data_IF_044707600254
#
_entry.id   IF_044707600254
#
_cell.length_a   1.000
_cell.length_b   1.000
_cell.length_c   1.000
_cell.angle_alpha   90.00
_cell.angle_beta   90.00
_cell.angle_gamma   90.00
#
_symmetry.space_group_name_H-M   'P 1'
#
loop_
_entity.id
_entity.type
_entity.pdbx_description
1 polymer ?
#
# COMPACT_ATOMS: atom_id res chain seq x y z
N UNK A 1 7.80 -1.44 -7.58
CA UNK A 1 7.09 -1.75 -6.43
C UNK A 1 6.04 -2.98 -6.18
N UNK A 2 5.30 -2.61 -7.06
CA UNK A 2 4.34 -3.60 -7.35
C UNK A 2 4.78 -4.68 -8.76
N UNK A 3 5.99 -6.00 -8.52
CA UNK A 3 6.17 -6.63 -9.57
C UNK A 3 4.88 -7.44 -9.84
N UNK A 4 4.32 -7.93 -9.04
CA UNK A 4 3.15 -9.05 -9.66
C UNK A 4 1.92 -7.96 -9.69
N UNK A 5 2.23 -7.09 -10.06
CA UNK A 5 0.77 -5.43 -9.85
C UNK A 5 0.29 -5.21 -8.75
N UNK A 6 -0.28 -4.20 -9.67
CA UNK A 6 -1.45 -3.26 -8.32
C UNK A 6 -2.56 -2.43 -8.94
N UNK A 7 -3.38 -2.45 -8.33
CA UNK A 7 -4.96 -2.03 -9.11
C UNK A 7 -4.98 -0.09 -8.48
N UNK A 8 -5.08 0.60 -9.69
CA UNK A 8 -5.68 1.85 -9.81
C UNK A 8 -6.85 1.89 -10.24
N UNK A 9 -8.33 2.72 -9.91
CA UNK A 9 -9.61 2.97 -10.50
C UNK A 9 -9.36 4.42 -11.17
N UNK A 10 -9.15 4.21 -12.41
CA UNK A 10 -8.94 5.42 -12.65
C UNK A 10 -9.62 6.44 -13.21
N UNK A 11 -11.11 5.72 -13.31
CA UNK A 11 -12.23 6.56 -12.91
C UNK A 11 -11.92 7.20 -12.04
N UNK A 12 -11.92 7.24 -10.98
CA UNK A 12 -11.95 8.06 -9.40
C UNK A 12 -10.99 8.87 -9.15
N UNK A 13 -9.86 9.03 -10.58
CA UNK A 13 -8.97 9.58 -10.41
C UNK A 13 -9.36 10.90 -11.55
N UNK A 14 -9.15 12.24 -10.75
CA UNK A 14 -9.09 13.70 -11.24
C UNK A 14 -9.20 13.67 -12.69
N UNK A 15 -9.66 14.37 -13.48
CA UNK A 15 -8.96 14.61 -14.88
C UNK A 15 -7.41 15.22 -15.61
N UNK A 16 -7.01 14.61 -16.32
CA UNK A 16 -5.47 15.13 -16.29
C UNK A 16 -4.70 15.18 -15.48
N UNK A 17 -4.40 14.55 -14.51
CA UNK A 17 -4.13 13.77 -13.49
C UNK A 17 -3.48 12.36 -14.31
N UNK A 18 -2.00 12.00 -14.68
CA UNK A 18 -2.04 11.19 -15.18
C UNK A 18 -0.37 10.38 -14.73
N UNK A 19 0.16 11.53 -13.84
CA UNK A 19 1.54 10.84 -13.03
C UNK A 19 1.41 11.55 -11.61
N UNK A 20 2.05 11.10 -10.94
CA UNK A 20 2.25 11.53 -9.19
C UNK A 20 3.70 10.81 -9.12
N UNK A 21 4.31 11.98 -8.48
CA UNK A 21 5.93 11.83 -7.35
C UNK A 21 5.56 12.14 -6.62
N UNK A 22 6.44 11.88 -5.34
CA UNK A 22 6.87 12.38 -4.03
C UNK A 22 7.14 11.41 -2.85
N UNK A 23 7.86 12.18 -1.87
CA UNK A 23 8.14 11.55 -1.12
C UNK A 23 7.22 10.19 0.05
N UNK A 24 7.94 9.29 0.42
CA UNK A 24 6.82 8.32 0.78
C UNK A 24 6.61 8.91 2.26
N UNK A 25 5.47 8.55 2.69
CA UNK A 25 5.04 8.30 4.28
C UNK A 25 4.52 6.90 4.44
N UNK A 26 5.24 6.52 5.32
CA UNK A 26 5.14 4.91 5.84
C UNK A 26 4.48 4.49 7.14
N UNK A 27 3.23 3.96 6.84
CA UNK A 27 2.36 3.27 7.82
C UNK A 27 2.33 1.50 7.75
N UNK A 28 2.71 1.17 9.10
CA UNK A 28 2.45 -0.09 8.68
C UNK A 28 0.77 -1.16 9.47
N UNK A 29 0.09 -0.10 9.54
CA UNK A 29 -1.27 -0.06 9.69
C UNK A 29 -1.84 0.96 9.40
N UNK A 30 -3.68 0.68 8.69
CA UNK A 30 -4.87 1.57 8.52
C UNK A 30 -4.61 2.40 10.13
N UNK A 31 -4.68 2.09 11.04
CA UNK A 31 -4.74 3.16 12.70
C UNK A 31 -3.51 3.65 12.40
N UNK A 32 -2.49 3.69 12.22
CA UNK A 32 -1.03 4.82 12.25
C UNK A 32 -1.69 5.75 11.36
N UNK A 33 -1.76 5.04 9.69
CA UNK A 33 -1.97 5.71 8.85
C UNK A 33 -3.32 7.06 9.19
N UNK A 34 -4.29 6.88 10.13
CA UNK A 34 -5.05 7.45 10.47
C UNK A 34 -4.58 8.39 11.15
N UNK A 35 -4.33 7.98 12.24
CA UNK A 35 -3.52 9.05 13.22
C UNK A 35 -2.30 10.28 12.37
N UNK A 36 -1.37 9.41 11.72
CA UNK A 36 -0.78 10.20 10.74
C UNK A 36 -1.39 11.57 10.13
N UNK A 37 -2.75 11.08 9.77
CA UNK A 37 -3.43 11.86 8.44
C UNK A 37 -3.70 12.66 9.61
N UNK A 38 -4.30 12.56 10.48
CA UNK A 38 -5.17 13.47 11.49
C UNK A 38 -4.03 14.48 11.98
N UNK A 39 -3.10 13.90 12.35
CA UNK A 39 -2.08 14.94 12.93
C UNK A 39 -1.09 15.51 12.28
N UNK A 40 -1.78 15.61 10.50
CA UNK A 40 -1.06 16.51 9.81
C UNK A 40 0.79 16.10 9.26
N UNK A 41 0.90 14.82 9.60
CA UNK A 41 2.07 14.11 8.98
C UNK A 41 2.32 14.03 7.51
N UNK A 42 0.41 14.32 7.30
CA UNK A 42 0.86 13.92 5.76
C UNK A 42 0.79 15.67 5.29
N UNK A 43 1.52 15.36 4.12
CA UNK A 43 1.54 16.73 3.81
C UNK A 43 0.76 16.65 1.88
N UNK A 44 0.82 18.03 1.44
CA UNK A 44 1.02 17.97 -0.43
C UNK A 44 1.85 17.33 -1.16
N UNK A 45 1.96 16.50 -1.81
CA UNK A 45 3.08 15.93 -2.77
C UNK A 45 3.56 14.95 -1.96
N UNK A 46 3.27 14.13 -0.99
CA UNK A 46 3.62 13.08 -0.58
C UNK A 46 2.71 11.84 -1.56
N UNK A 47 3.66 10.66 -0.77
CA UNK A 47 3.28 9.09 -1.20
C UNK A 47 2.78 8.64 0.22
N UNK A 48 1.57 8.22 0.56
CA UNK A 48 1.14 7.34 1.66
C UNK A 48 1.31 5.99 1.51
N UNK A 49 2.29 5.23 2.37
CA UNK A 49 2.17 3.94 1.69
C UNK A 49 1.93 2.95 3.48
N UNK A 50 0.23 2.60 2.73
CA UNK A 50 -0.17 1.50 4.12
C UNK A 50 0.07 0.41 3.83
N UNK A 51 1.42 -0.88 4.79
CA UNK A 51 1.85 -2.30 4.46
C UNK A 51 1.49 -3.09 5.95
N UNK A 52 1.04 -4.01 5.25
CA UNK A 52 0.62 -5.02 5.94
C UNK A 52 -0.95 -4.90 6.25
N UNK A 53 -1.46 -4.67 5.37
CA UNK A 53 -2.93 -4.98 5.23
C UNK A 53 -3.35 -5.58 3.69
N UNK A 54 -2.37 -6.33 3.34
CA UNK A 54 -2.63 -7.66 2.50
C UNK A 54 -3.69 -8.99 3.29
N UNK A 55 -3.42 -9.55 1.90
CA UNK A 55 -4.12 -10.90 2.72
C UNK A 55 -3.60 -12.04 3.90
N UNK A 56 -2.22 -11.68 4.02
CA UNK A 56 -1.39 -12.54 4.74
C UNK A 56 -1.21 -11.44 5.90
N UNK A 57 -0.73 -10.27 5.96
CA UNK A 57 -0.80 -9.18 6.78
C UNK A 57 -1.71 -8.85 7.32
N UNK A 58 -3.01 -8.46 7.14
CA UNK A 58 -4.05 -8.00 7.75
C UNK A 58 -4.71 -8.73 8.74
N UNK A 59 -4.48 -9.92 8.95
CA UNK A 59 -5.31 -10.36 7.94
C UNK A 59 -6.25 -10.30 7.22
N UNK A 60 -6.58 -10.52 6.21
CA UNK A 60 -8.06 -10.45 5.91
C UNK A 60 -8.04 -9.71 4.04
N UNK A 61 -7.11 -9.03 4.27
CA UNK A 61 -7.32 -7.73 2.89
C UNK A 61 -8.41 -6.78 3.50
N UNK A 62 -8.19 -6.20 4.82
CA UNK A 62 -9.39 -5.20 4.79
C UNK A 62 -9.66 -4.49 4.26
N UNK A 63 -10.75 -3.91 4.12
CA UNK A 63 -11.19 -2.29 3.17
C UNK A 63 -11.21 -1.02 3.82
N UNK A 64 -10.45 -0.67 3.25
CA UNK A 64 -9.74 1.18 3.73
C UNK A 64 -10.89 2.02 3.12
N UNK A 65 -11.87 2.60 3.80
CA UNK A 65 -12.29 3.59 3.33
C UNK A 65 -11.79 4.73 4.10
N UNK A 66 -11.98 5.12 5.62
CA UNK A 66 -11.32 6.04 6.01
C UNK A 66 -10.46 6.77 5.66
N UNK A 67 -8.87 6.23 5.32
CA UNK A 67 -8.11 7.10 5.00
C UNK A 67 -8.11 8.15 3.98
N UNK A 68 -8.71 7.14 2.68
CA UNK A 68 -8.75 8.01 1.59
C UNK A 68 -10.37 9.01 2.07
N UNK A 69 -11.29 9.18 2.62
CA UNK A 69 -11.74 10.18 3.16
C UNK A 69 -11.00 11.07 3.71
N UNK A 70 -10.54 10.83 4.71
CA UNK A 70 -9.79 12.31 5.62
C UNK A 70 -8.77 12.50 4.72
N UNK A 71 -7.94 12.27 3.84
CA UNK A 71 -6.74 12.53 2.60
C UNK A 71 -8.27 13.62 1.80
N UNK A 72 -9.20 13.16 1.47
CA UNK A 72 -10.01 14.23 0.50
C UNK A 72 -10.75 15.66 1.78
N UNK A 73 -10.86 14.83 3.07
CA UNK A 73 -11.30 16.14 3.89
C UNK A 73 -10.72 16.97 4.27
N UNK A 74 -9.09 16.93 4.05
CA UNK A 74 -8.35 17.71 4.16
C UNK A 74 -7.75 18.75 2.89
N UNK A 75 -8.12 17.88 2.14
CA UNK A 75 -8.06 18.97 0.60
C UNK A 75 -6.99 18.58 0.00
N UNK A 76 -6.67 17.47 0.48
CA UNK A 76 -5.10 16.73 -0.01
C UNK A 76 -5.39 15.38 -1.11
N UNK A 77 -6.92 15.31 -1.53
CA UNK A 77 -7.31 14.10 -2.47
C UNK A 77 -7.10 14.01 -3.39
N UNK A 78 -6.04 14.87 -4.41
CA UNK A 78 -5.08 15.31 -5.66
C UNK A 78 -4.36 15.54 -5.46
N UNK A 79 -3.30 16.20 -4.21
CA UNK A 79 -2.19 16.25 -3.97
C UNK A 79 -1.46 15.13 -3.45
N UNK A 80 -2.10 14.08 -2.63
CA UNK A 80 -1.60 13.19 -2.02
C UNK A 80 -1.79 12.08 -2.89
N UNK A 81 -1.05 10.75 -2.75
CA UNK A 81 -1.09 9.44 -3.79
C UNK A 81 -1.38 8.67 -2.17
N UNK A 82 -1.79 7.40 -1.87
CA UNK A 82 -2.40 6.73 -1.20
C UNK A 82 -1.63 5.28 -1.73
N UNK A 83 -1.28 4.57 -1.36
CA UNK A 83 -0.65 2.91 -1.98
C UNK A 83 -0.77 2.11 -0.89
N UNK A 84 -1.02 0.96 -0.91
CA UNK A 84 -1.33 -0.08 -0.26
C UNK A 84 -1.05 -1.68 -0.48
N UNK A 85 -0.81 -2.62 0.25
CA UNK A 85 -1.07 -4.36 0.23
C UNK A 85 -2.65 -4.68 0.14
N UNK A 86 -3.24 -3.71 0.47
CA UNK A 86 -4.83 -4.16 1.35
C UNK A 86 -5.83 -3.66 -0.23
N UNK A 87 -6.45 -3.13 0.19
CA UNK A 87 -7.94 -2.62 -0.34
C UNK A 87 -8.05 -1.10 -0.12
N UNK A 88 -8.27 -0.54 -1.35
CA UNK A 88 -9.26 0.79 -0.72
C UNK A 88 -11.32 0.16 -1.18
N UNK A 89 -11.72 0.97 -0.64
CA UNK A 89 -13.42 0.71 -0.77
C UNK A 89 -13.33 1.38 -2.37
N UNK A 90 -14.81 0.58 -2.93
CA UNK A 90 -15.19 0.96 -4.08
C UNK A 90 -15.59 3.04 -4.38
N UNK A 91 -16.18 3.37 -3.38
CA UNK A 91 -16.03 4.65 -3.12
C UNK A 91 -15.17 5.56 -2.85
N UNK A 92 -14.22 5.07 -3.05
CA UNK A 92 -12.11 6.07 -2.91
C UNK A 92 -12.27 6.73 -4.10
N UNK A 93 -11.69 8.03 -4.37
CA UNK A 93 -11.10 8.69 -5.22
C UNK A 93 -9.96 9.05 -4.82
N UNK A 94 -9.30 9.93 -5.95
CA UNK A 94 -7.66 10.39 -5.88
C UNK A 94 -6.94 9.27 -6.55
N UNK A 95 -5.70 9.48 -6.38
CA UNK A 95 -4.55 8.43 -6.67
C UNK A 95 -4.45 7.12 -5.51
N UNK A 96 -5.29 6.11 -5.59
CA UNK A 96 -5.92 5.54 -4.30
C UNK A 96 -4.88 3.80 -4.82
N UNK A 97 -3.95 3.19 -5.18
CA UNK A 97 -3.27 2.36 -5.18
C UNK A 97 -3.07 0.94 -4.29
N UNK A 98 -4.62 -0.46 -4.56
CA UNK A 98 -4.40 -0.94 -3.75
C UNK A 98 -4.09 -2.57 -4.28
N UNK A 99 -4.08 -3.69 -3.77
CA UNK A 99 -3.51 -5.25 -4.63
C UNK A 99 -2.30 -5.08 -4.47
N UNK A 100 -1.24 -4.37 -3.89
CA UNK A 100 0.71 -4.33 -4.08
C UNK A 100 0.66 -5.48 -3.99
N UNK A 101 1.19 -6.27 -4.88
CA UNK A 101 1.52 -7.90 -4.99
C UNK A 101 3.15 -8.05 -4.87
N UNK A 102 3.94 -8.70 -4.84
CA UNK A 102 3.92 -9.67 -3.48
C UNK A 102 3.32 -8.52 -2.70
N UNK A 103 2.38 -8.67 -1.41
CA UNK A 103 2.56 -7.85 -0.41
C UNK A 103 3.53 -7.84 0.78
N UNK A 104 3.62 -7.11 2.19
CA UNK A 104 4.45 -6.54 2.71
C UNK A 104 4.91 -8.16 3.53
N UNK A 105 3.85 -8.54 4.03
CA UNK A 105 3.92 -10.17 4.50
C UNK A 105 4.98 -10.91 4.17
N UNK A 106 5.19 -11.01 2.98
CA UNK A 106 5.36 -12.27 2.36
C UNK A 106 7.18 -11.65 1.47
N UNK A 107 7.28 -10.30 1.92
CA UNK A 107 8.69 -9.63 1.80
C UNK A 107 8.63 -9.07 0.29
N UNK A 108 7.65 -8.64 -0.43
CA UNK A 108 7.32 -7.81 -1.24
C UNK A 108 8.10 -6.71 -1.04
N UNK A 109 8.32 -6.03 -2.15
CA UNK A 109 9.22 -4.37 -2.21
C UNK A 109 8.67 -3.53 -1.22
N UNK A 110 7.20 -3.34 -1.21
CA UNK A 110 6.23 -2.42 -0.73
C UNK A 110 7.01 -2.76 1.23
N UNK A 111 7.65 -4.20 1.56
CA UNK A 111 7.68 -4.01 3.13
C UNK A 111 8.94 -3.35 2.88
N UNK A 112 10.00 -3.02 2.30
CA UNK A 112 11.25 -2.38 2.55
C UNK A 112 11.28 -0.83 2.15
N UNK A 113 9.98 -0.18 1.88
CA UNK A 113 9.81 0.89 1.95
C UNK A 113 10.14 2.11 3.07
N UNK A 114 10.81 3.12 3.18
CA UNK A 114 10.99 4.05 4.30
C UNK A 114 10.97 5.01 4.35
N UNK A 115 10.31 6.31 5.52
CA UNK A 115 10.02 7.55 4.73
C UNK A 115 10.65 8.21 4.38
N UNK A 116 10.31 9.23 3.60
CA UNK A 116 11.46 9.36 2.59
C UNK A 116 11.78 9.08 0.66
N UNK A 117 11.19 8.12 1.10
CA UNK A 117 11.76 7.34 -0.37
C UNK A 117 10.87 7.87 -1.29
N UNK A 118 11.35 8.10 -2.55
CA UNK A 118 10.59 8.86 -3.93
C UNK A 118 10.20 7.44 -4.70
N UNK A 119 8.66 7.72 -4.28
CA UNK A 119 7.60 7.33 -5.41
C UNK A 119 6.92 7.75 -6.37
N UNK A 120 7.17 6.99 -7.75
CA UNK A 120 6.78 7.54 -8.97
C UNK A 120 5.69 6.42 -8.99
N UNK A 121 4.48 7.37 -9.72
CA UNK A 121 3.42 6.61 -9.83
C UNK A 121 2.85 6.83 -11.53
N UNK A 122 3.46 6.47 -12.62
CA UNK A 122 3.04 6.56 -13.46
C UNK A 122 1.30 5.83 -14.74
N UNK A 123 -0.17 6.39 -14.51
CA UNK A 123 -1.12 5.79 -14.98
C UNK A 123 -0.66 5.66 -16.51
N UNK A 124 -0.35 7.06 -16.95
CA UNK A 124 -0.49 6.32 -18.63
C UNK A 124 1.17 5.33 -19.29
N UNK A 125 1.70 5.11 -18.29
CA UNK A 125 2.63 3.88 -18.58
C UNK A 125 2.38 2.82 -17.80
N UNK A 126 1.61 2.74 -16.48
CA UNK A 126 0.72 1.69 -15.95
C UNK A 126 2.11 1.00 -14.72
N UNK A 127 2.73 1.84 -14.62
CA UNK A 127 4.01 1.88 -13.40
C UNK A 127 3.80 2.20 -12.77
N UNK A 128 4.46 1.97 -11.17
CA UNK A 128 5.06 2.13 -9.92
C UNK A 128 6.66 1.64 -9.69
N UNK A 129 7.04 2.54 -9.34
CA UNK A 129 8.29 2.67 -9.01
C UNK A 129 8.98 3.42 -7.89
N UNK A 130 9.50 2.81 -6.92
CA UNK A 130 10.56 3.57 -5.63
C UNK A 130 11.98 3.49 -6.69
N UNK A 131 12.22 4.81 -6.11
CA UNK A 131 13.76 5.76 -6.60
C UNK A 131 14.57 4.72 -5.82
N UNK A 132 14.72 3.86 -5.62
CA UNK A 132 15.97 2.92 -4.69
C UNK A 132 17.15 2.26 -6.02
N UNK A 133 18.36 2.93 -5.37
CA UNK A 133 19.56 2.05 -5.75
C UNK A 133 19.53 0.03 -6.17
N UNK A 134 19.83 -0.63 -6.86
CA UNK A 134 19.50 -1.98 -6.78
C UNK A 134 20.14 -2.30 -4.94
N UNK A 135 21.74 -1.67 -4.65
CA UNK A 135 22.40 -1.89 -3.15
C UNK A 135 21.15 -1.64 -2.15
N UNK A 136 20.71 -0.25 -2.23
CA UNK A 136 20.05 -0.11 -0.82
C UNK A 136 18.28 -1.33 -1.16
N UNK A 137 17.85 -1.54 -2.33
CA UNK A 137 16.82 -2.60 -2.19
C UNK A 137 17.76 -3.96 -1.75
N UNK A 138 18.58 -4.02 -1.92
CA UNK A 138 19.40 -5.71 -1.82
C UNK A 138 19.88 -5.46 0.19
N UNK A 139 20.46 -4.06 0.76
CA UNK A 139 20.54 -3.82 1.69
C UNK A 139 19.44 -4.14 3.09
N UNK A 140 18.43 -3.75 2.27
CA UNK A 140 16.54 -3.75 3.51
C UNK A 140 16.37 -4.92 3.16
N UNK A 141 16.47 -5.70 1.85
CA UNK A 141 16.28 -7.42 1.87
C UNK A 141 16.55 -7.91 3.19
N UNK A 142 17.84 -7.93 3.15
CA UNK A 142 19.23 -8.46 3.78
C UNK A 142 18.18 -7.99 4.84
N UNK A 143 18.78 -7.45 5.72
CA UNK A 143 17.67 -6.89 6.94
C UNK A 143 16.77 -7.26 7.53
N UNK A 144 15.81 -7.41 6.48
CA UNK A 144 14.59 -7.96 6.75
C UNK A 144 14.03 -9.52 7.92
N UNK A 145 13.62 -9.00 9.02
CA UNK A 145 13.53 -10.66 9.91
C UNK A 145 12.24 -11.44 9.45
N UNK A 146 11.68 -11.05 8.75
CA UNK A 146 10.68 -11.88 8.45
C UNK A 146 9.03 -11.03 8.70
N UNK A 147 8.04 -11.66 8.31
CA UNK A 147 6.94 -11.33 9.15
C UNK A 147 5.88 -12.15 10.10
N UNK A 148 5.85 -11.39 11.38
CA UNK A 148 5.72 -11.91 12.39
C UNK A 148 3.70 -11.71 12.25
N UNK A 149 3.43 -12.15 12.19
CA UNK A 149 1.13 -12.20 12.60
C UNK A 149 0.80 -11.57 13.70
N UNK A 150 0.55 -10.58 13.09
CA UNK A 150 -0.81 -10.14 14.32
C UNK A 150 -1.80 -11.35 14.75
N UNK A 151 -2.01 -11.92 14.45
CA UNK A 151 -3.03 -12.91 14.41
C UNK A 151 -2.45 -14.51 14.73
N UNK A 152 -2.45 -14.94 15.64
CA UNK A 152 -1.57 -16.63 15.98
C UNK A 152 -2.64 -17.63 16.17
N UNK A 153 -3.73 -17.58 16.20
CA UNK A 153 -4.86 -18.69 16.15
C UNK A 153 -5.56 -18.59 15.50
N UNK A 154 -6.92 -19.66 15.65
CA UNK A 154 -8.19 -19.25 15.11
C UNK A 154 -7.71 -19.26 13.94
N UNK A 155 -9.56 -18.95 13.25
CA UNK A 155 -9.60 -19.09 11.78
C UNK A 155 -8.55 -17.98 10.84
N UNK A 156 -8.62 -16.66 11.08
CA UNK A 156 -7.76 -15.92 10.74
C UNK A 156 -6.03 -16.21 10.51
N UNK A 157 -5.54 -17.05 11.34
CA UNK A 157 -4.43 -17.51 11.77
C UNK A 157 -4.24 -18.73 10.38
N UNK A 158 -5.27 -19.45 10.13
CA UNK A 158 -5.61 -20.70 9.16
C UNK A 158 -5.42 -19.62 7.61
N UNK A 159 -6.30 -19.21 7.80
CA UNK A 159 -6.13 -18.07 6.66
C UNK A 159 -5.31 -17.22 6.32
N UNK A 160 -4.11 -16.81 7.33
CA UNK A 160 -2.82 -16.06 6.93
C UNK A 160 -1.94 -17.33 6.46
N UNK A 161 -1.75 -18.76 6.53
CA UNK A 161 -0.82 -19.62 6.14
C UNK A 161 -1.68 -20.15 5.19
N UNK A 162 -3.02 -19.91 4.34
CA UNK A 162 -3.27 -20.93 3.52
C UNK A 162 -3.60 -20.15 1.90
N UNK A 163 -4.01 -18.41 2.46
CA UNK A 163 -4.20 -17.93 1.27
C UNK A 163 -3.33 -17.57 0.33
N UNK A 164 -3.40 -16.87 -0.98
CA UNK A 164 -2.83 -16.98 -1.81
C UNK A 164 -2.04 -14.75 -1.62
N UNK A 165 -1.67 -14.83 -3.00
CA UNK A 165 -1.61 -13.47 -2.81
C UNK A 165 -2.49 -12.81 -3.31
N UNK A 166 -2.92 -11.34 -3.52
CA UNK A 166 -4.03 -10.73 -4.54
C UNK A 166 -4.17 -10.40 -5.93
N UNK A 167 -2.93 -10.66 -6.00
CA UNK A 167 -2.88 -11.42 -7.66
C UNK A 167 -3.34 -12.39 -7.60
N UNK A 168 -3.50 -13.39 -7.86
CA UNK A 168 -4.19 -14.35 -8.01
C UNK A 168 -5.59 -14.77 -7.71
N UNK A 169 -6.45 -13.76 -6.73
CA UNK A 169 -7.45 -13.72 -6.35
C UNK A 169 -7.57 -13.92 -5.24
N UNK A 170 -6.42 -13.89 -3.80
CA UNK A 170 -6.45 -14.57 -2.65
C UNK A 170 -7.35 -15.55 -2.30
N UNK A 171 -6.96 -16.37 -3.02
CA UNK A 171 -7.97 -17.45 -2.77
C UNK A 171 -7.11 -18.26 -1.58
N UNK A 172 -7.67 -19.35 -1.01
CA UNK A 172 -6.82 -20.80 -0.26
C UNK A 172 -6.57 -21.97 -0.54
N UNK A 173 -4.94 -22.24 -0.38
CA UNK A 173 -4.97 -23.26 -1.00
C UNK A 173 -4.90 -24.57 -0.20
N UNK A 174 -6.35 -25.60 -0.57
CA UNK A 174 -6.53 -26.29 0.03
C UNK A 174 -5.67 -27.31 -0.81
#
# INVERSE_FOLDING_TARGET
LAPDGAIIKTGGVQAGITRHEGPAIVFDSQEEALEGIASGKVKPGHVVVIRYEGPKGGPGMPEMLAPTSQIVGMGLGTKVALITDGRFSGASRGLSVGHVSPEAAEGGPIAFIEDGDIIEIDITNRTINAKLSDEEWEKRKANWKGFEPKVKTGYLARYSKLVTSASTGGIMKI
#
